data_IF_778578331824
#
_entry.id   IF_778578331824
#
_cell.length_a   1.000
_cell.length_b   1.000
_cell.length_c   1.000
_cell.angle_alpha   90.00
_cell.angle_beta   90.00
_cell.angle_gamma   90.00
#
_symmetry.space_group_name_H-M   'P 1'
#
loop_
_entity.id
_entity.type
_entity.pdbx_description
1 polymer ?
#
# COMPACT_ATOMS: atom_id res chain seq x y z
N UNK A 1 -23.94 34.45 25.56
CA UNK A 1 -23.40 34.42 24.10
C UNK A 1 -22.41 33.25 23.48
N UNK A 2 -22.86 32.22 23.29
CA UNK A 2 -22.06 31.61 22.62
C UNK A 2 -21.84 31.44 21.30
N UNK A 3 -20.29 31.43 20.91
CA UNK A 3 -19.69 31.29 19.90
C UNK A 3 -18.36 30.70 19.70
N UNK A 4 -18.56 29.27 19.05
CA UNK A 4 -17.67 28.33 18.58
C UNK A 4 -16.47 27.94 18.86
N UNK A 5 -16.34 26.90 19.36
CA UNK A 5 -15.32 25.97 19.67
C UNK A 5 -14.33 25.62 18.40
N UNK A 6 -12.87 26.07 18.95
CA UNK A 6 -12.15 26.09 17.44
C UNK A 6 -11.93 24.70 17.57
N UNK A 7 -12.78 23.99 16.34
CA UNK A 7 -11.85 23.11 15.53
C UNK A 7 -10.40 22.55 15.33
N UNK A 8 -10.37 20.91 15.63
CA UNK A 8 -9.89 20.03 15.31
C UNK A 8 -8.24 20.08 15.66
N UNK A 9 -7.87 19.56 16.44
CA UNK A 9 -6.42 18.55 16.26
C UNK A 9 -6.79 17.06 16.92
N UNK A 10 -7.89 15.83 16.47
CA UNK A 10 -7.25 14.97 17.04
C UNK A 10 -5.70 14.32 16.35
N UNK A 11 -5.32 14.20 16.76
CA UNK A 11 -3.88 13.53 17.05
C UNK A 11 -4.26 12.61 17.09
N UNK A 12 -4.51 11.91 15.98
CA UNK A 12 -4.70 10.24 15.04
C UNK A 12 -3.05 10.02 15.31
N UNK A 13 -3.05 9.23 16.40
CA UNK A 13 -2.06 8.48 16.70
C UNK A 13 -1.46 7.23 15.15
N UNK A 14 -1.04 7.96 14.52
CA UNK A 14 -0.22 6.43 13.95
C UNK A 14 1.09 5.52 14.55
N UNK A 15 0.88 5.66 15.55
CA UNK A 15 1.84 4.60 16.32
C UNK A 15 1.80 3.17 16.66
N UNK A 16 1.40 2.99 14.65
CA UNK A 16 0.68 1.52 14.61
C UNK A 16 1.69 0.70 13.29
N UNK A 17 2.71 1.66 12.71
CA UNK A 17 3.95 0.96 12.07
C UNK A 17 4.77 -0.36 12.84
N UNK A 18 3.85 -1.29 13.46
CA UNK A 18 4.77 -2.63 13.91
C UNK A 18 6.24 -3.02 13.04
N UNK A 19 7.31 -3.03 13.75
CA UNK A 19 8.04 -3.19 12.96
C UNK A 19 7.95 -4.68 11.87
N UNK A 20 6.54 -5.54 12.17
CA UNK A 20 6.51 -6.32 11.73
C UNK A 20 6.16 -6.62 9.69
N UNK A 21 5.36 -4.96 9.85
CA UNK A 21 4.99 -4.54 8.27
C UNK A 21 6.84 -4.43 7.74
N UNK A 22 7.53 -4.16 8.27
CA UNK A 22 9.11 -4.15 7.41
C UNK A 22 10.22 -5.34 7.49
N UNK A 23 9.53 -6.59 7.89
CA UNK A 23 9.95 -8.04 7.79
C UNK A 23 9.07 -8.40 6.70
N UNK A 24 8.06 -8.63 6.53
CA UNK A 24 6.95 -8.98 5.92
C UNK A 24 7.51 -8.73 4.13
N UNK A 25 8.42 -7.37 4.45
CA UNK A 25 8.69 -6.58 2.96
C UNK A 25 9.09 -7.44 1.87
N UNK A 26 10.01 -8.51 2.35
CA UNK A 26 11.37 -9.16 1.97
C UNK A 26 10.74 -10.31 1.34
N UNK A 27 9.31 -10.89 1.10
CA UNK A 27 9.20 -12.30 0.66
C UNK A 27 7.39 -11.48 0.73
N UNK A 28 6.53 -11.22 -0.04
CA UNK A 28 5.31 -10.75 -0.09
C UNK A 28 5.30 -12.07 -1.52
N UNK A 29 4.87 -13.18 -0.95
CA UNK A 29 4.51 -14.22 -1.75
C UNK A 29 3.36 -13.68 -2.79
N UNK A 30 3.02 -13.96 -4.16
CA UNK A 30 2.24 -13.82 -4.89
C UNK A 30 0.42 -13.76 -4.56
N UNK A 31 0.12 -13.51 -3.69
CA UNK A 31 -1.31 -14.26 -3.74
C UNK A 31 -2.19 -12.84 -3.46
N UNK A 32 -3.82 -13.05 -3.24
CA UNK A 32 -4.56 -11.96 -3.50
C UNK A 32 -4.66 -11.75 -2.16
N UNK A 33 -4.37 -11.95 -1.09
CA UNK A 33 -4.03 -10.96 0.03
C UNK A 33 -3.15 -9.85 0.39
N UNK A 34 -1.80 -10.54 -0.27
CA UNK A 34 -0.46 -9.56 -0.38
C UNK A 34 -0.76 -8.32 -1.18
N UNK A 35 -1.28 -8.73 -2.45
CA UNK A 35 -1.97 -8.14 -3.15
C UNK A 35 -3.38 -6.38 -3.09
N UNK A 36 -4.09 -7.03 -2.29
CA UNK A 36 -5.09 -6.24 -1.80
C UNK A 36 -4.52 -5.27 -0.75
N UNK A 37 -3.61 -6.27 0.51
CA UNK A 37 -2.66 -4.98 1.25
C UNK A 37 -2.11 -4.01 0.66
N UNK A 38 -1.40 -4.46 -0.72
CA UNK A 38 -0.28 -3.30 -0.77
C UNK A 38 -1.46 -2.17 -1.29
N UNK A 39 -2.15 -2.64 -2.44
CA UNK A 39 -3.33 -1.96 -2.84
C UNK A 39 -4.37 -0.89 -2.02
N UNK A 40 -4.71 -1.41 -0.68
CA UNK A 40 -5.22 -0.44 0.35
C UNK A 40 -3.87 0.12 0.87
N UNK A 41 -2.33 0.10 1.00
CA UNK A 41 -1.42 0.80 0.99
C UNK A 41 -1.30 1.99 0.22
N UNK A 42 -1.39 1.79 -1.03
CA UNK A 42 -1.57 2.53 -2.04
C UNK A 42 -2.99 3.79 -1.92
N UNK A 43 -4.02 2.95 -1.70
CA UNK A 43 -5.09 3.61 -1.78
C UNK A 43 -5.34 4.91 -0.56
N UNK A 44 -4.55 4.36 0.68
CA UNK A 44 -3.99 5.70 1.34
C UNK A 44 -2.56 6.65 0.89
N UNK A 45 -2.14 6.60 -0.22
CA UNK A 45 -1.04 7.40 -0.31
C UNK A 45 -1.89 8.88 -1.18
N UNK A 46 -1.20 10.02 -1.17
CA UNK A 46 -1.29 11.58 -1.59
C UNK A 46 -1.25 11.04 -3.38
N UNK A 47 -1.98 11.80 -3.32
CA UNK A 47 -2.06 11.37 -4.99
C UNK A 47 -1.32 12.56 -5.81
N UNK A 48 -0.38 11.68 -6.90
CA UNK A 48 0.52 11.61 -7.56
C UNK A 48 1.63 10.96 -8.04
N UNK A 49 2.47 11.07 -8.86
CA UNK A 49 3.59 10.11 -9.53
C UNK A 49 3.80 8.69 -8.84
N UNK A 50 4.23 8.81 -7.35
CA UNK A 50 4.19 8.16 -7.23
C UNK A 50 3.23 6.90 -6.33
N UNK A 51 2.06 7.16 -6.17
CA UNK A 51 0.75 6.36 -6.36
C UNK A 51 0.03 5.97 -7.07
N UNK A 52 0.40 6.76 -8.53
CA UNK A 52 0.55 5.96 -10.15
C UNK A 52 0.90 4.93 -10.51
N UNK A 53 2.49 5.30 -10.03
CA UNK A 53 3.68 4.05 -10.20
C UNK A 53 2.96 2.69 -9.26
N UNK A 54 2.57 2.94 -8.20
CA UNK A 54 2.51 2.38 -7.01
C UNK A 54 1.02 1.54 -7.52
N UNK A 55 0.49 2.05 -8.32
CA UNK A 55 -1.01 1.63 -8.59
C UNK A 55 -1.15 0.82 -10.04
N UNK A 56 -0.30 1.12 -11.43
CA UNK A 56 0.26 0.40 -12.00
C UNK A 56 1.21 -0.30 -11.53
N UNK A 57 2.11 -1.00 -11.01
CA UNK A 57 2.66 -1.96 -10.62
C UNK A 57 1.51 -3.18 -9.54
N UNK A 58 1.12 -2.70 -9.20
CA UNK A 58 0.30 -2.97 -8.24
C UNK A 58 -1.14 -3.76 -9.65
N UNK A 59 -1.42 -3.45 -10.51
CA UNK A 59 -2.39 -3.78 -11.28
C UNK A 59 -1.69 -5.16 -12.00
N UNK A 60 -0.30 -4.60 -12.74
CA UNK A 60 0.39 -5.76 -13.27
C UNK A 60 0.48 -6.84 -12.65
N UNK A 61 0.86 -6.54 -11.07
CA UNK A 61 1.20 -7.72 -10.44
C UNK A 61 -0.55 -8.57 -10.35
N UNK A 62 -1.39 -8.00 -9.94
CA UNK A 62 -2.99 -8.69 -10.40
C UNK A 62 -2.75 -9.42 -11.73
N UNK A 63 -2.76 -8.48 -12.40
CA UNK A 63 -2.34 -9.10 -13.97
C UNK A 63 -2.06 -10.88 -14.02
N UNK A 64 -0.06 -10.18 -13.52
CA UNK A 64 0.35 -11.35 -13.66
C UNK A 64 0.26 -12.93 -12.90
N UNK A 65 -0.81 -12.57 -11.40
CA UNK A 65 -0.92 -13.45 -10.60
C UNK A 65 -2.36 -14.24 -11.50
N UNK A 66 -3.22 -13.37 -12.17
CA UNK A 66 -4.18 -14.45 -12.99
C UNK A 66 -3.63 -14.99 -14.25
N UNK A 67 -2.56 -14.80 -14.54
CA UNK A 67 -1.93 -15.48 -15.63
C UNK A 67 -0.97 -16.64 -14.97
N UNK A 68 -1.30 -16.87 -13.71
CA UNK A 68 -0.13 -17.90 -12.90
C UNK A 68 1.52 -17.41 -13.48
N UNK A 69 1.77 -16.40 -13.34
CA UNK A 69 3.34 -16.10 -13.88
C UNK A 69 3.32 -14.80 -11.88
N UNK A 70 4.18 -16.31 -11.12
CA UNK A 70 4.19 -15.71 -10.03
C UNK A 70 5.42 -15.00 -9.98
N UNK A 71 6.37 -15.37 -10.78
CA UNK A 71 7.67 -14.64 -10.37
C UNK A 71 7.54 -12.92 -10.62
N UNK A 72 7.13 -12.43 -12.24
CA UNK A 72 6.44 -11.64 -12.44
C UNK A 72 5.80 -10.79 -11.69
N UNK A 73 4.46 -11.42 -10.87
CA UNK A 73 3.52 -10.94 -9.94
C UNK A 73 4.65 -10.79 -8.84
N UNK A 74 5.70 -11.43 -8.49
CA UNK A 74 6.44 -10.88 -7.37
C UNK A 74 7.19 -9.86 -7.48
N UNK A 75 8.08 -9.58 -8.61
CA UNK A 75 8.30 -7.94 -9.23
C UNK A 75 7.80 -7.14 -8.80
N UNK A 76 6.50 -7.19 -9.76
CA UNK A 76 5.61 -6.23 -9.43
C UNK A 76 4.85 -5.68 -8.59
N UNK A 77 4.55 -6.82 -7.19
CA UNK A 77 4.08 -6.60 -5.80
C UNK A 77 5.12 -6.09 -5.21
N UNK A 78 6.67 -6.37 -5.07
CA UNK A 78 7.88 -5.56 -4.69
C UNK A 78 7.85 -3.93 -4.96
N UNK A 79 8.10 -3.90 -6.51
CA UNK A 79 7.70 -2.53 -6.96
C UNK A 79 6.53 -1.63 -6.05
N UNK A 80 5.31 -1.77 -6.51
CA UNK A 80 4.49 -1.65 -5.46
C UNK A 80 4.62 -1.21 -4.11
N UNK A 81 4.81 -2.23 -3.84
CA UNK A 81 5.50 -2.19 -2.21
C UNK A 81 6.32 -1.18 -1.57
N UNK A 82 7.41 -0.94 -2.45
CA UNK A 82 8.35 -0.21 -2.47
C UNK A 82 8.18 1.51 -2.55
N UNK A 83 6.67 1.82 -3.52
CA UNK A 83 6.31 3.12 -3.71
C UNK A 83 5.59 3.10 -2.63
N UNK A 84 5.14 2.23 -1.89
CA UNK A 84 4.32 2.60 -0.89
C UNK A 84 5.02 3.35 0.80
N UNK A 85 6.09 2.99 0.92
CA UNK A 85 7.61 3.47 1.82
C UNK A 85 7.27 5.41 1.82
#
# INVERSE_FOLDING_TARGET
>A
MMRAFGLVITLVAISGLTAAQAQQLQSRECNASNIAFVAEAISKMPDGKQKKTASDEIGAASEKMALGKTDECKDHLLKASLQTK
#
